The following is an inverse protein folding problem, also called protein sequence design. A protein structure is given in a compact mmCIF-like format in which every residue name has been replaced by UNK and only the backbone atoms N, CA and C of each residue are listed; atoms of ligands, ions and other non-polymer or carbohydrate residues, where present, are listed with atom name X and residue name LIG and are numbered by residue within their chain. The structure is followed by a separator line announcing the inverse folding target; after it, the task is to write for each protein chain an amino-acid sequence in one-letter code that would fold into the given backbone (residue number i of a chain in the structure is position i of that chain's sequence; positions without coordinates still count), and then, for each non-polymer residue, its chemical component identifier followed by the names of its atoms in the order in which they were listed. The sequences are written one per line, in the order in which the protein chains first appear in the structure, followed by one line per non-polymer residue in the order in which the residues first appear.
data_IF_087089225443
#
_entry.id   IF_087089225443
#
_cell.length_a   1.000
_cell.length_b   1.000
_cell.length_c   1.000
_cell.angle_alpha   90.00
_cell.angle_beta   90.00
_cell.angle_gamma   90.00
#
_symmetry.space_group_name_H-M   'P 1'
#
loop_
_entity.id
_entity.type
_entity.pdbx_description
1 polymer ?
#
# COMPACT_ATOMS: atom_id res chain seq x y z
N UNK A 1 7.88 59.29 -19.54
CA UNK A 1 7.36 58.12 -19.88
C UNK A 1 8.19 57.10 -19.76
N UNK A 2 9.83 56.97 -19.70
CA UNK A 2 10.48 55.48 -20.09
C UNK A 2 10.44 54.71 -18.17
N UNK A 3 10.41 55.62 -17.36
CA UNK A 3 10.45 55.47 -15.97
C UNK A 3 9.05 54.12 -15.34
N UNK A 4 7.75 54.98 -16.48
CA UNK A 4 6.43 54.09 -15.87
C UNK A 4 6.68 52.43 -16.63
N UNK A 5 7.10 52.50 -18.07
CA UNK A 5 7.76 51.64 -18.98
C UNK A 5 8.40 50.85 -18.26
N UNK A 6 9.21 50.63 -17.49
CA UNK A 6 10.29 50.00 -17.13
C UNK A 6 9.53 49.38 -15.54
N UNK A 7 9.26 50.27 -14.99
CA UNK A 7 8.35 49.70 -13.65
C UNK A 7 7.00 48.79 -14.37
N UNK A 8 6.42 48.65 -15.40
CA UNK A 8 5.27 48.05 -15.70
C UNK A 8 5.92 46.72 -16.28
N UNK A 9 6.93 46.95 -17.17
CA UNK A 9 7.65 45.59 -17.13
C UNK A 9 8.38 44.43 -15.79
N UNK A 10 8.72 45.42 -15.09
CA UNK A 10 8.80 44.66 -14.02
C UNK A 10 8.01 44.19 -12.95
N UNK A 11 6.66 44.83 -12.57
CA UNK A 11 5.68 43.92 -12.65
C UNK A 11 5.36 43.14 -13.21
N UNK A 12 5.22 43.04 -14.80
CA UNK A 12 4.75 41.89 -15.58
C UNK A 12 5.84 40.19 -15.22
N UNK A 13 7.36 40.83 -14.94
CA UNK A 13 8.35 39.87 -14.69
C UNK A 13 7.93 38.93 -13.40
N UNK A 14 7.51 40.06 -12.89
CA UNK A 14 7.08 39.64 -11.16
C UNK A 14 6.31 38.41 -10.91
N UNK A 15 4.98 39.12 -11.62
CA UNK A 15 4.03 38.39 -11.99
C UNK A 15 4.22 36.87 -12.56
N UNK A 16 4.68 36.93 -13.57
CA UNK A 16 4.94 35.62 -14.11
C UNK A 16 5.71 34.87 -13.83
N UNK A 17 7.17 34.90 -12.74
CA UNK A 17 7.68 34.54 -11.72
C UNK A 17 7.11 33.64 -10.70
N UNK A 18 6.26 34.61 -10.34
CA UNK A 18 5.27 34.56 -9.07
C UNK A 18 4.19 33.44 -9.31
N UNK A 19 4.26 33.14 -10.96
CA UNK A 19 2.76 32.07 -11.26
C UNK A 19 3.86 30.96 -12.12
N UNK A 20 4.83 30.95 -12.32
CA UNK A 20 5.78 29.68 -12.66
C UNK A 20 6.08 29.03 -11.10
N UNK A 21 6.82 29.68 -10.13
CA UNK A 21 7.16 29.49 -8.32
C UNK A 21 5.34 28.62 -7.88
N UNK A 22 4.64 29.22 -8.00
CA UNK A 22 3.02 28.57 -7.31
C UNK A 22 2.84 27.24 -8.26
N UNK A 23 3.51 27.14 -9.47
CA UNK A 23 3.35 25.87 -10.20
C UNK A 23 4.18 24.77 -10.11
N UNK A 24 5.57 25.58 -9.79
CA UNK A 24 6.46 24.21 -8.97
C UNK A 24 6.07 23.71 -7.75
N UNK A 25 5.84 24.72 -7.09
CA UNK A 25 5.45 23.98 -5.92
C UNK A 25 4.08 22.87 -5.46
N UNK A 26 3.32 23.27 -6.58
CA UNK A 26 1.77 22.30 -6.37
C UNK A 26 2.47 21.19 -6.85
N UNK A 27 3.24 20.94 -8.12
CA UNK A 27 3.77 19.85 -9.12
C UNK A 27 4.75 18.79 -7.80
N UNK A 28 5.79 19.88 -7.07
CA UNK A 28 6.39 18.99 -6.50
C UNK A 28 5.40 17.98 -5.07
N UNK A 29 4.43 18.72 -5.02
CA UNK A 29 3.30 18.18 -3.83
C UNK A 29 3.00 16.84 -4.33
N UNK A 30 2.61 17.13 -5.61
CA UNK A 30 1.83 16.08 -6.22
C UNK A 30 2.48 15.03 -6.52
N UNK A 31 3.80 15.13 -6.94
CA UNK A 31 4.95 14.05 -7.09
C UNK A 31 4.99 13.51 -5.52
N UNK A 32 5.23 14.18 -4.33
CA UNK A 32 5.48 13.62 -3.29
C UNK A 32 4.07 12.38 -2.69
N UNK A 33 2.88 13.06 -2.56
CA UNK A 33 2.05 12.26 -2.59
C UNK A 33 1.76 11.06 -3.29
N UNK A 34 1.76 10.93 -4.59
CA UNK A 34 1.85 9.83 -5.54
C UNK A 34 3.31 8.88 -5.34
N UNK A 35 4.39 9.24 -4.92
CA UNK A 35 5.74 8.52 -4.59
C UNK A 35 5.61 8.21 -3.26
N UNK A 36 4.67 8.70 -2.07
CA UNK A 36 4.32 8.19 -0.77
C UNK A 36 3.54 6.91 -1.07
N UNK A 37 1.98 6.91 -2.08
CA UNK A 37 0.80 5.97 -2.34
C UNK A 37 1.71 5.19 -2.92
N UNK A 38 3.33 5.15 -3.78
CA UNK A 38 3.47 4.18 -4.42
C UNK A 38 4.63 3.25 -3.65
N UNK A 39 5.11 3.65 -2.42
CA UNK A 39 5.74 3.10 -1.40
C UNK A 39 4.66 2.14 -0.84
N UNK A 40 3.59 2.87 -0.09
CA UNK A 40 2.67 2.34 0.71
C UNK A 40 2.25 0.86 -0.07
N UNK A 41 2.10 0.89 -1.09
CA UNK A 41 1.55 -0.31 -1.99
C UNK A 41 2.68 -1.47 -1.83
N UNK A 42 4.23 -0.68 -2.29
CA UNK A 42 4.62 -1.33 -1.97
C UNK A 42 5.24 -2.62 -1.14
N UNK A 43 4.95 -1.90 0.00
CA UNK A 43 4.72 -1.83 1.47
C UNK A 43 3.63 -3.27 1.83
N UNK A 44 2.81 -2.99 1.64
CA UNK A 44 1.80 -3.83 1.27
C UNK A 44 1.94 -5.22 0.74
N UNK A 45 2.40 -5.24 -0.45
CA UNK A 45 2.48 -6.14 -1.62
C UNK A 45 3.90 -6.72 -0.83
N UNK A 46 4.61 -6.54 -0.46
CA UNK A 46 5.64 -7.14 0.61
C UNK A 46 4.93 -7.89 1.31
N UNK A 47 4.72 -6.99 2.60
CA UNK A 47 4.00 -8.16 3.50
C UNK A 47 3.16 -9.44 2.89
N UNK A 48 2.11 -9.31 2.23
CA UNK A 48 1.53 -10.26 1.55
C UNK A 48 1.85 -10.94 1.22
N UNK A 49 2.98 -10.82 0.47
CA UNK A 49 4.02 -11.88 -0.45
C UNK A 49 4.47 -12.99 0.70
N UNK A 50 5.34 -12.10 1.76
CA UNK A 50 5.73 -12.44 2.79
C UNK A 50 4.70 -13.74 3.40
N UNK A 51 3.79 -13.30 3.68
CA UNK A 51 2.47 -14.27 4.09
C UNK A 51 1.97 -15.11 3.68
N UNK A 52 1.71 -15.12 2.38
CA UNK A 52 1.67 -15.89 1.43
C UNK A 52 2.69 -17.15 1.50
N UNK A 53 4.17 -16.74 1.27
CA UNK A 53 5.08 -17.66 1.26
C UNK A 53 5.12 -18.43 2.43
N UNK A 54 5.26 -17.88 3.99
CA UNK A 54 4.72 -18.88 4.84
C UNK A 54 3.58 -19.54 4.95
N UNK A 55 2.59 -19.21 4.42
CA UNK A 55 1.08 -19.91 4.26
C UNK A 55 1.60 -21.41 3.43
N UNK A 56 2.32 -21.02 1.90
CA UNK A 56 3.17 -21.75 1.37
C UNK A 56 4.37 -23.20 1.82
N UNK A 57 4.81 -22.76 2.50
CA UNK A 57 5.89 -23.14 3.38
C UNK A 57 5.18 -24.01 4.51
N UNK A 58 4.40 -23.46 5.26
CA UNK A 58 3.70 -23.71 5.93
C UNK A 58 2.61 -25.42 5.57
N UNK A 59 2.11 -25.03 4.53
CA UNK A 59 1.15 -26.18 3.50
C UNK A 59 1.63 -26.82 3.02
N UNK A 60 3.00 -27.11 2.33
CA UNK A 60 4.48 -28.25 1.88
C UNK A 60 4.11 -28.96 3.06
N UNK A 61 4.41 -28.42 4.41
CA UNK A 61 4.06 -29.74 5.33
C UNK A 61 2.86 -30.71 5.12
N UNK A 62 3.25 -32.09 5.09
CA UNK A 62 1.66 -33.00 4.86
C UNK A 62 1.52 -33.09 6.42
N UNK A 63 1.90 -32.75 7.90
CA UNK A 63 1.28 -33.28 9.37
C UNK A 63 0.85 -31.75 9.21
N UNK A 64 1.10 -30.60 9.01
CA UNK A 64 0.16 -29.34 8.95
C UNK A 64 -1.17 -29.08 7.86
N UNK A 65 -0.90 -29.67 6.85
CA UNK A 65 -1.99 -30.13 5.82
C UNK A 65 -2.72 -31.21 6.55
N UNK A 66 -2.63 -31.98 7.75
CA UNK A 66 -3.54 -32.53 8.13
C UNK A 66 -4.17 -31.93 9.26
N UNK A 67 -2.96 -31.20 9.97
CA UNK A 67 -4.02 -30.65 10.97
C UNK A 67 -5.12 -29.26 10.71
N UNK A 68 -4.77 -28.59 9.81
CA UNK A 68 -5.93 -28.31 8.94
C UNK A 68 -7.24 -28.95 8.49
N UNK A 69 -6.80 -30.17 7.87
CA UNK A 69 -8.16 -30.64 7.42
C UNK A 69 -8.94 -31.59 8.56
N UNK A 70 -7.88 -31.71 9.49
CA UNK A 70 -9.00 -32.40 10.50
C UNK A 70 -9.68 -30.84 11.69
N UNK A 71 -9.34 -29.65 11.54
CA UNK A 71 -9.67 -29.21 12.04
C UNK A 71 -10.93 -27.98 11.50
N UNK A 72 -10.70 -28.07 10.13
CA UNK A 72 -11.68 -27.53 9.30
C UNK A 72 -12.78 -28.74 9.46
N UNK A 73 -12.86 -30.13 9.31
CA UNK A 73 -13.91 -31.17 9.14
C UNK A 73 -13.95 -31.98 10.22
N UNK A 74 -13.61 -31.12 11.19
CA UNK A 74 -13.68 -32.17 12.74
C UNK A 74 -13.37 -33.80 12.19
N UNK A 75 -12.60 -34.26 11.51
CA UNK A 75 -12.03 -35.13 11.56
C UNK A 75 -10.99 -36.19 12.67
N UNK A 76 -11.17 -36.97 13.53
CA UNK A 76 -11.11 -37.69 14.34
C UNK A 76 -10.54 -38.94 13.59
N UNK A 77 -9.26 -39.85 14.46
CA UNK A 77 -8.84 -40.87 13.94
C UNK A 77 -9.81 -42.13 14.15
N UNK A 78 -9.93 -43.24 13.64
CA UNK A 78 -11.05 -44.31 13.81
C UNK A 78 -11.09 -44.45 15.08
N UNK A 79 -10.44 -44.26 16.07
CA UNK A 79 -10.23 -44.69 17.37
C UNK A 79 -10.75 -43.69 18.05
N UNK A 80 -11.22 -42.64 17.69
CA UNK A 80 -11.38 -41.42 18.84
C UNK A 80 -12.59 -41.43 18.69
N UNK A 81 -13.30 -41.57 19.92
CA UNK A 81 -14.94 -41.51 20.28
C UNK A 81 -15.32 -40.01 19.77
N UNK A 82 -16.31 -39.85 19.08
CA UNK A 82 -17.11 -38.46 18.85
C UNK A 82 -18.16 -38.14 19.89
N UNK A 83 -18.43 -37.49 20.97
CA UNK A 83 -19.30 -36.95 21.94
C UNK A 83 -19.93 -35.37 20.85
N UNK A 84 -20.86 -35.61 20.31
CA UNK A 84 -21.37 -34.83 19.69
C UNK A 84 -22.75 -33.86 20.89
N UNK A 85 -21.99 -32.71 21.11
CA UNK A 85 -22.99 -32.38 22.27
C UNK A 85 -23.85 -31.13 21.43
N UNK A 86 -25.46 -31.35 21.97
CA UNK A 86 -26.68 -30.82 21.04
C UNK A 86 -27.08 -29.72 22.48
N UNK A 87 -27.62 -28.32 22.29
CA UNK A 87 -27.97 -28.03 22.84
C UNK A 87 -29.29 -28.55 23.35
#
# INVERSE_FOLDING_TARGET
MNKYITIAILAIIIVVVSVQAFGLFGEGRDMGDQLQASKEKMEMLSRENEELQAQIEYFSHKENLEKELRSKFNYKRPEESIMIITP
#
